data_IF_370621066324
#
_entry.id   IF_370621066324
#
_cell.length_a   1.000
_cell.length_b   1.000
_cell.length_c   1.000
_cell.angle_alpha   90.00
_cell.angle_beta   90.00
_cell.angle_gamma   90.00
#
_symmetry.space_group_name_H-M   'P 1'
#
loop_
_entity.id
_entity.type
_entity.pdbx_description
1 polymer ?
#
# COMPACT_ATOMS: atom_id res chain seq x y z
N UNK A 1 -9.27 45.95 -7.30
CA UNK A 1 -9.84 44.77 -7.83
C UNK A 1 -8.74 44.13 -8.16
N UNK A 2 -7.55 43.34 -7.22
CA UNK A 2 -6.45 42.54 -7.79
C UNK A 2 -5.96 41.62 -6.72
N UNK A 3 -6.85 40.60 -7.13
CA UNK A 3 -6.32 39.33 -6.41
C UNK A 3 -5.16 38.70 -6.74
N UNK A 4 -3.99 38.91 -6.02
CA UNK A 4 -2.71 38.11 -6.06
C UNK A 4 -2.74 36.75 -5.08
N UNK A 5 -3.42 35.83 -5.80
CA UNK A 5 -3.74 34.15 -5.40
C UNK A 5 -2.26 33.48 -6.48
N UNK A 6 -1.46 34.22 -6.16
CA UNK A 6 -0.49 32.41 -6.58
C UNK A 6 0.74 33.14 -6.39
N UNK A 7 1.60 33.63 -5.15
CA UNK A 7 3.18 33.42 -5.56
C UNK A 7 3.47 32.82 -3.65
N UNK A 8 3.34 31.89 -3.74
CA UNK A 8 4.01 30.94 -2.24
C UNK A 8 4.79 30.28 -2.95
N UNK A 9 6.09 30.90 -2.77
CA UNK A 9 7.03 30.47 -3.06
C UNK A 9 7.70 29.37 -3.28
N UNK A 10 8.19 28.59 -4.00
CA UNK A 10 8.90 27.53 -3.90
C UNK A 10 10.31 28.06 -3.00
N UNK A 11 10.17 27.03 -2.12
CA UNK A 11 11.65 27.33 -1.12
C UNK A 11 12.01 26.08 -0.41
N UNK A 12 11.97 24.69 -0.28
CA UNK A 12 12.73 23.96 0.79
C UNK A 12 12.21 23.62 1.92
N UNK A 13 11.51 22.21 2.40
CA UNK A 13 11.41 22.21 3.21
C UNK A 13 11.31 20.31 3.44
N UNK A 14 12.45 19.92 3.32
CA UNK A 14 12.79 18.77 3.42
C UNK A 14 13.33 18.72 4.98
N UNK A 15 12.83 18.72 5.72
CA UNK A 15 13.50 17.84 6.38
C UNK A 15 14.30 16.34 6.68
N UNK A 16 15.17 16.29 6.26
CA UNK A 16 16.04 15.32 6.07
C UNK A 16 16.23 14.82 7.63
N UNK A 17 14.87 14.03 7.73
CA UNK A 17 14.90 13.14 9.33
C UNK A 17 15.19 11.69 8.73
N UNK A 18 16.33 11.44 8.88
CA UNK A 18 17.21 10.09 9.56
C UNK A 18 17.03 9.18 7.94
N UNK A 19 18.29 8.74 7.69
CA UNK A 19 18.34 7.46 6.48
C UNK A 19 17.93 6.25 7.42
N UNK A 20 16.72 6.13 8.45
CA UNK A 20 15.97 5.03 9.06
C UNK A 20 15.14 4.19 7.60
N UNK A 21 15.79 3.45 6.83
CA UNK A 21 14.93 2.69 6.25
C UNK A 21 13.22 2.65 6.25
N UNK A 22 13.11 3.64 5.60
CA UNK A 22 11.69 4.54 5.83
C UNK A 22 10.74 3.41 4.99
N UNK A 23 10.07 2.55 5.87
CA UNK A 23 9.41 1.81 4.70
C UNK A 23 7.67 2.46 4.52
N UNK A 24 7.53 2.25 3.34
CA UNK A 24 6.90 3.31 2.17
C UNK A 24 5.45 3.19 3.02
N UNK A 25 5.08 5.09 2.46
CA UNK A 25 3.82 4.78 3.53
C UNK A 25 2.57 3.72 2.73
N UNK A 26 1.42 3.73 3.68
CA UNK A 26 -0.04 3.05 2.81
C UNK A 26 -0.13 3.97 1.66
N UNK A 27 -0.04 3.02 0.21
CA UNK A 27 -0.07 3.73 -1.06
C UNK A 27 -1.65 3.24 -1.52
N UNK A 28 -1.97 3.50 -2.83
CA UNK A 28 -2.92 2.94 -3.52
C UNK A 28 -2.34 1.97 -3.95
N UNK A 29 -2.90 0.72 -4.70
CA UNK A 29 -2.67 -0.43 -5.57
C UNK A 29 -2.02 -0.18 -6.97
N UNK A 30 -1.06 -0.67 -6.91
CA UNK A 30 -0.57 -0.31 -8.30
C UNK A 30 -1.13 -1.17 -9.33
N UNK A 31 -1.13 -0.99 -10.50
CA UNK A 31 -2.23 -1.25 -11.61
C UNK A 31 -2.50 -2.21 -11.81
N UNK A 32 -1.29 -3.09 -11.97
CA UNK A 32 -1.08 -4.33 -12.33
C UNK A 32 -1.59 -5.14 -10.91
N UNK A 33 -1.24 -4.86 -9.70
CA UNK A 33 -1.26 -5.55 -7.95
C UNK A 33 -3.01 -5.97 -8.29
N UNK A 34 -4.04 -4.33 -8.88
CA UNK A 34 -5.09 -4.31 -8.48
C UNK A 34 -6.29 -5.11 -9.85
N UNK A 35 -5.50 -5.17 -11.24
CA UNK A 35 -5.86 -6.15 -11.93
C UNK A 35 -6.31 -7.26 -11.58
N UNK A 36 -4.57 -7.59 -11.22
CA UNK A 36 -4.44 -8.95 -10.71
C UNK A 36 -6.05 -9.88 -9.18
N UNK A 37 -6.20 -8.71 -9.02
CA UNK A 37 -7.19 -9.05 -7.71
C UNK A 37 -8.51 -9.10 -8.61
N UNK A 38 -9.07 -8.07 -9.36
CA UNK A 38 -10.44 -8.13 -9.79
C UNK A 38 -10.49 -9.31 -11.02
N UNK A 39 -9.01 -9.58 -11.91
CA UNK A 39 -9.33 -10.80 -13.15
C UNK A 39 -9.20 -12.43 -12.29
N UNK A 40 -7.87 -12.15 -11.73
CA UNK A 40 -7.39 -13.28 -11.06
C UNK A 40 -8.64 -13.98 -9.95
N UNK A 41 -8.67 -12.94 -8.64
CA UNK A 41 -9.17 -13.01 -7.87
C UNK A 41 -11.12 -12.84 -7.88
N UNK A 42 -11.23 -12.43 -8.93
CA UNK A 42 -12.48 -12.43 -9.46
C UNK A 42 -13.58 -10.91 -7.86
N UNK A 43 -12.59 -10.04 -7.79
CA UNK A 43 -13.03 -9.05 -6.92
C UNK A 43 -13.49 -8.83 -7.37
N UNK A 44 -14.58 -7.70 -7.03
CA UNK A 44 -15.19 -6.74 -7.39
C UNK A 44 -14.40 -5.37 -7.67
N UNK A 45 -14.19 -4.62 -8.83
CA UNK A 45 -13.14 -3.70 -9.28
C UNK A 45 -13.35 -2.33 -8.19
N UNK A 46 -14.26 -1.83 -7.93
CA UNK A 46 -14.86 -0.80 -7.07
C UNK A 46 -13.68 -0.92 -5.72
N UNK A 47 -14.33 -1.70 -4.92
CA UNK A 47 -13.51 -2.69 -3.56
C UNK A 47 -12.11 -2.69 -3.63
N UNK A 48 -11.74 -3.09 -4.92
CA UNK A 48 -9.91 -3.73 -5.23
C UNK A 48 -9.54 -2.31 -5.57
N UNK A 49 -10.24 -1.27 -5.34
CA UNK A 49 -9.22 0.31 -5.84
C UNK A 49 -9.37 0.78 -4.33
N UNK A 50 -10.73 0.70 -3.58
CA UNK A 50 -10.74 0.81 -2.58
C UNK A 50 -9.28 0.89 -1.26
N UNK A 51 -9.06 -0.46 -2.01
CA UNK A 51 -7.92 -1.14 -0.81
C UNK A 51 -6.76 0.10 -0.58
N UNK A 52 -5.92 -0.07 0.15
CA UNK A 52 -4.36 0.13 0.19
C UNK A 52 -3.48 -1.09 0.18
N UNK A 53 -2.21 -0.43 0.01
CA UNK A 53 -0.94 -1.64 -0.54
C UNK A 53 0.14 -0.66 0.72
N UNK A 54 0.62 -1.77 1.88
CA UNK A 54 1.74 -1.03 2.19
C UNK A 54 2.69 -2.05 0.88
N UNK A 55 3.94 -1.61 0.62
CA UNK A 55 5.09 -2.72 0.26
C UNK A 55 6.21 -2.32 0.60
N UNK A 56 7.48 -3.23 0.57
CA UNK A 56 8.27 -3.03 1.10
C UNK A 56 9.27 -3.95 0.33
N UNK A 57 10.49 -3.03 -0.15
CA UNK A 57 11.53 -3.35 -1.17
C UNK A 57 12.39 -4.80 -0.29
N UNK A 58 12.53 -5.76 -1.02
CA UNK A 58 13.25 -7.26 -0.43
C UNK A 58 15.09 -6.84 -0.99
N UNK A 59 15.39 -6.93 0.30
CA UNK A 59 16.78 -6.67 0.47
C UNK A 59 17.75 -7.95 -0.62
N UNK A 60 17.16 -9.00 -1.31
CA UNK A 60 17.55 -9.52 -1.63
C UNK A 60 17.65 -9.07 -3.26
N UNK A 61 16.20 -8.58 -3.52
CA UNK A 61 15.82 -7.93 -5.07
C UNK A 61 15.53 -6.46 -5.30
N UNK A 62 16.40 -6.34 -6.41
CA UNK A 62 16.07 -4.76 -6.07
C UNK A 62 14.61 -4.35 -7.22
N UNK A 63 13.92 -5.06 -7.90
CA UNK A 63 12.92 -5.44 -8.29
C UNK A 63 11.95 -6.21 -7.77
N UNK A 64 11.72 -7.09 -6.75
CA UNK A 64 10.73 -7.20 -6.19
C UNK A 64 10.63 -7.19 -4.80
N UNK A 65 9.11 -6.59 -4.89
CA UNK A 65 8.45 -5.67 -3.79
C UNK A 65 7.47 -7.01 -2.81
N UNK A 66 7.77 -7.15 -1.76
CA UNK A 66 6.85 -7.76 -0.73
C UNK A 66 5.82 -6.11 -0.31
N UNK A 67 4.32 -7.30 -0.83
CA UNK A 67 3.07 -6.08 -0.57
C UNK A 67 1.94 -6.88 0.39
N UNK A 68 1.55 -6.04 1.11
CA UNK A 68 0.32 -6.25 1.65
C UNK A 68 -0.34 -5.60 1.45
N UNK A 69 -1.86 -5.89 1.59
CA UNK A 69 -2.94 -5.30 1.14
C UNK A 69 -4.09 -4.84 2.14
N UNK A 70 -4.62 -4.34 2.76
CA UNK A 70 -5.39 -4.01 3.51
C UNK A 70 -6.82 -2.95 3.35
N UNK A 71 -7.74 -3.03 4.53
CA UNK A 71 -8.55 -1.87 3.78
C UNK A 71 -8.89 -1.09 4.65
N UNK A 72 -8.66 0.56 4.58
CA UNK A 72 -8.53 1.74 4.92
C UNK A 72 -10.05 1.64 6.10
N UNK A 73 -10.47 0.93 5.95
CA UNK A 73 -12.23 1.27 6.29
C UNK A 73 -12.06 0.30 7.20
N UNK A 74 -11.72 -0.77 6.84
CA UNK A 74 -11.58 -1.81 8.49
C UNK A 74 -10.30 -1.52 9.43
N UNK A 75 -9.21 -1.00 8.86
CA UNK A 75 -7.77 -0.40 10.29
C UNK A 75 -8.71 1.02 10.32
N UNK A 76 -9.58 1.60 10.15
CA UNK A 76 -10.18 2.83 10.90
C UNK A 76 -11.05 2.78 11.85
N UNK A 77 -11.55 1.25 11.19
CA UNK A 77 -12.70 0.96 12.36
C UNK A 77 -11.98 0.19 13.18
N UNK A 78 -10.92 -0.50 13.68
CA UNK A 78 -9.99 -0.93 14.36
C UNK A 78 -9.66 0.12 14.94
N UNK A 79 -9.63 1.25 14.61
CA UNK A 79 -8.76 2.33 15.77
C UNK A 79 -7.35 2.58 14.99
N UNK A 80 -6.67 1.65 14.39
CA UNK A 80 -5.38 1.62 13.69
C UNK A 80 -4.98 2.00 12.96
N UNK A 81 -3.85 2.58 13.00
CA UNK A 81 -3.21 3.65 12.12
C UNK A 81 -1.86 3.00 10.99
N UNK A 82 -2.04 2.53 9.88
CA UNK A 82 -1.13 1.57 9.93
C UNK A 82 -0.23 3.20 8.87
N UNK A 83 0.95 2.76 9.21
CA UNK A 83 1.99 3.93 8.68
C UNK A 83 3.13 3.32 7.89
N UNK A 84 3.24 1.92 8.61
CA UNK A 84 4.64 1.31 7.82
C UNK A 84 3.76 -0.08 7.53
N UNK A 85 4.67 -1.22 6.91
CA UNK A 85 4.67 -2.58 6.84
C UNK A 85 5.02 -3.33 7.97
N UNK A 86 5.52 -2.75 8.62
CA UNK A 86 5.48 -3.22 10.32
C UNK A 86 4.43 -3.50 11.15
N UNK A 87 3.68 -2.27 10.61
CA UNK A 87 2.66 -1.95 11.55
C UNK A 87 1.16 -2.53 11.53
N UNK A 88 1.36 -3.48 10.34
CA UNK A 88 0.70 -4.82 10.42
C UNK A 88 1.29 -5.95 10.52
N UNK A 89 2.11 -5.97 10.97
CA UNK A 89 2.84 -7.00 11.62
C UNK A 89 2.14 -7.84 12.50
N UNK A 90 1.75 -6.44 13.70
CA UNK A 90 1.30 -6.89 15.01
C UNK A 90 -0.15 -7.16 14.96
N UNK A 91 -0.86 -6.78 13.44
CA UNK A 91 -2.36 -7.00 12.64
C UNK A 91 -2.63 -7.52 11.68
N UNK A 92 -2.45 -8.70 11.27
CA UNK A 92 -2.54 -9.42 10.20
C UNK A 92 -3.50 -10.14 10.36
N UNK A 93 -4.71 -9.93 11.07
CA UNK A 93 -5.61 -9.89 10.95
C UNK A 93 -6.62 -8.96 10.26
N UNK A 94 -6.24 -7.40 10.18
CA UNK A 94 -6.66 -6.45 9.13
C UNK A 94 -5.96 -6.75 7.93
N UNK A 95 -5.01 -7.62 7.47
CA UNK A 95 -4.57 -7.91 5.98
C UNK A 95 -5.07 -9.05 5.57
N UNK A 96 -6.02 -8.17 4.06
CA UNK A 96 -6.80 -8.98 3.20
C UNK A 96 -5.71 -9.90 2.73
N UNK A 97 -4.89 -9.20 1.61
CA UNK A 97 -3.89 -9.97 0.94
C UNK A 97 -2.87 -9.51 1.49
N UNK A 98 -1.79 -10.94 1.82
CA UNK A 98 -0.41 -10.94 1.80
C UNK A 98 0.46 -11.51 0.44
N UNK A 99 1.25 -10.85 0.40
CA UNK A 99 2.25 -11.42 -1.12
C UNK A 99 3.13 -10.78 -1.38
N UNK A 100 3.89 -11.10 -2.91
CA UNK A 100 4.99 -10.25 -3.54
C UNK A 100 5.02 -9.86 -5.02
N UNK A 101 4.83 -8.62 -5.63
CA UNK A 101 5.30 -8.47 -7.21
C UNK A 101 6.74 -8.13 -7.36
N UNK A 102 7.05 -8.59 -8.56
CA UNK A 102 8.08 -8.26 -9.10
C UNK A 102 8.00 -6.98 -10.19
N UNK A 103 8.47 -6.03 -10.21
CA UNK A 103 8.49 -5.48 -11.67
C UNK A 103 8.40 -5.32 -12.69
N UNK A 104 10.37 -6.53 -12.88
CA UNK A 104 10.74 -6.54 -14.07
C UNK A 104 9.88 -8.26 -14.75
N UNK A 105 9.56 -8.24 -13.94
CA UNK A 105 8.94 -9.56 -14.98
C UNK A 105 7.15 -10.19 -14.90
N UNK A 106 6.92 -8.36 -13.97
CA UNK A 106 4.82 -8.07 -13.97
C UNK A 106 4.40 -9.19 -13.34
N UNK A 107 5.14 -10.26 -12.74
CA UNK A 107 4.79 -11.66 -11.49
C UNK A 107 3.84 -10.62 -10.63
N UNK A 108 2.73 -11.36 -10.29
CA UNK A 108 2.12 -10.45 -8.78
C UNK A 108 1.49 -12.06 -8.42
N UNK A 109 1.96 -12.44 -7.09
CA UNK A 109 1.74 -13.60 -6.18
C UNK A 109 0.78 -12.56 -4.55
N UNK A 110 -0.07 -12.85 -4.71
CA UNK A 110 -1.53 -12.32 -3.35
C UNK A 110 -1.89 -14.08 -3.20
N UNK A 111 -1.84 -13.92 -1.82
CA UNK A 111 -2.58 -14.87 -0.87
C UNK A 111 -3.18 -14.15 -0.08
N UNK A 112 -4.50 -15.07 0.15
CA UNK A 112 -5.60 -14.42 0.87
C UNK A 112 -5.14 -14.72 2.50
N UNK A 113 -4.92 -13.67 3.23
CA UNK A 113 -5.17 -14.17 4.53
C UNK A 113 -6.34 -14.24 5.36
N UNK A 114 -7.21 -13.01 4.94
CA UNK A 114 -8.67 -13.07 5.87
C UNK A 114 -9.40 -14.53 4.37
N UNK A 115 -9.59 -15.50 5.00
CA UNK A 115 -10.49 -16.13 4.82
C UNK A 115 -11.58 -15.74 5.74
N UNK A 116 -12.99 -15.37 5.19
CA UNK A 116 -14.07 -15.00 5.53
C UNK A 116 -14.27 -16.54 6.21
N UNK A 117 -14.36 -16.60 7.95
CA UNK A 117 -14.94 -17.32 8.59
C UNK A 117 -16.57 -17.18 8.37
N UNK A 118 -16.97 -18.39 7.46
CA UNK A 118 -18.26 -18.27 7.00
C UNK A 118 -19.46 -18.80 8.46
#
# INVERSE_FOLDING_TARGET
MDWKFWQKKGTAGTPSGSKTKRLEKPRDLPQEVGRHLVVDQGLDPDWAWSLKCVRKPRENSKSTFDIRIFSSATVANHGVKVSDYTSLDNHMDLVIFVGWYDKNTQSVQLERLIKKAV
#
